data_IF_860698241774
#
_entry.id   IF_860698241774
#
_cell.length_a   1.000
_cell.length_b   1.000
_cell.length_c   1.000
_cell.angle_alpha   90.00
_cell.angle_beta   90.00
_cell.angle_gamma   90.00
#
_symmetry.space_group_name_H-M   'P 1'
#
loop_
_entity.id
_entity.type
_entity.pdbx_description
1 polymer ?
#
# COMPACT_ATOMS: atom_id res chain seq x y z
N UNK A 1 -9.70 13.58 -21.04
CA UNK A 1 -9.02 12.67 -19.77
C UNK A 1 -8.99 12.50 -18.54
N UNK A 2 -10.00 11.48 -18.11
CA UNK A 2 -10.59 11.45 -16.75
C UNK A 2 -9.23 11.32 -15.69
N UNK A 3 -8.43 12.69 -15.03
CA UNK A 3 -7.62 12.61 -13.96
C UNK A 3 -8.11 11.78 -12.63
N UNK A 4 -7.23 10.24 -13.10
CA UNK A 4 -7.69 9.01 -12.16
C UNK A 4 -7.51 9.95 -10.39
N UNK A 5 -8.35 9.81 -9.68
CA UNK A 5 -8.21 9.90 -8.15
C UNK A 5 -7.21 9.59 -7.28
N UNK A 6 -6.11 10.49 -6.69
CA UNK A 6 -4.82 10.11 -6.28
C UNK A 6 -5.59 9.32 -5.07
N UNK A 7 -5.08 8.03 -5.02
CA UNK A 7 -5.34 6.91 -4.00
C UNK A 7 -3.94 7.15 -2.86
N UNK A 8 -5.18 6.99 -1.70
CA UNK A 8 -4.10 7.67 -0.40
C UNK A 8 -3.52 5.90 0.30
N UNK A 9 -2.43 5.83 -0.19
CA UNK A 9 -1.57 4.69 0.51
C UNK A 9 -1.41 4.60 1.70
N UNK A 10 -1.34 6.14 2.22
CA UNK A 10 -0.64 6.47 3.87
C UNK A 10 -1.88 6.03 4.75
N UNK A 11 -2.96 6.29 4.41
CA UNK A 11 -4.25 6.26 5.15
C UNK A 11 -4.41 4.43 4.93
N UNK A 12 -4.45 4.07 3.50
CA UNK A 12 -4.43 2.23 3.77
C UNK A 12 -3.88 1.96 4.50
N UNK A 13 -2.36 2.27 4.51
CA UNK A 13 -1.42 1.13 5.66
C UNK A 13 -1.72 1.77 6.74
N UNK A 14 -2.17 3.07 7.49
CA UNK A 14 -2.63 3.38 8.37
C UNK A 14 -3.63 2.50 9.02
N UNK A 15 -4.97 2.18 8.41
CA UNK A 15 -6.33 1.52 8.46
C UNK A 15 -5.74 0.04 9.02
N UNK A 16 -4.73 -0.53 7.97
CA UNK A 16 -4.81 -1.92 7.58
C UNK A 16 -3.23 -2.46 8.32
N UNK A 17 -2.84 -1.42 9.14
CA UNK A 17 -1.56 -1.57 9.63
C UNK A 17 -1.09 -2.81 10.78
N UNK A 18 -2.09 -3.49 10.78
CA UNK A 18 -1.99 -5.08 11.66
C UNK A 18 -1.53 -6.25 10.65
N UNK A 19 -2.59 -5.80 9.35
CA UNK A 19 -2.55 -6.75 8.45
C UNK A 19 -1.26 -6.99 7.62
N UNK A 20 -0.83 -5.83 7.31
CA UNK A 20 0.22 -5.26 6.59
C UNK A 20 1.43 -5.89 7.18
N UNK A 21 1.60 -5.30 8.19
CA UNK A 21 2.78 -5.48 9.18
C UNK A 21 2.55 -6.57 9.97
N UNK A 22 1.86 -6.77 10.42
CA UNK A 22 1.27 -8.14 11.19
C UNK A 22 1.22 -8.28 12.65
N UNK A 23 0.80 -8.83 14.15
CA UNK A 23 0.73 -8.58 15.26
C UNK A 23 2.38 -7.83 15.86
N UNK A 24 1.90 -6.35 16.53
CA UNK A 24 3.52 -6.05 17.31
C UNK A 24 3.88 -6.68 18.12
N UNK A 25 5.24 -7.39 17.60
CA UNK A 25 6.21 -7.85 19.04
C UNK A 25 6.95 -6.87 19.65
N UNK A 26 6.15 -6.23 20.33
CA UNK A 26 6.63 -4.93 21.44
C UNK A 26 7.80 -5.50 22.17
N UNK A 27 8.53 -5.03 22.45
CA UNK A 27 9.26 -4.72 23.76
C UNK A 27 9.33 -2.73 23.81
N UNK A 28 8.77 -2.20 23.00
CA UNK A 28 8.87 -0.54 22.34
C UNK A 28 7.85 0.34 22.24
N UNK A 29 6.96 0.00 21.99
CA UNK A 29 5.60 0.61 21.91
C UNK A 29 5.31 1.70 21.06
N UNK A 30 6.14 1.47 19.87
CA UNK A 30 5.80 2.51 18.73
C UNK A 30 5.86 1.53 17.44
N UNK A 31 4.53 2.12 16.88
CA UNK A 31 3.75 1.68 15.65
C UNK A 31 4.66 1.91 14.25
N UNK A 32 4.57 0.59 13.35
CA UNK A 32 5.11 0.47 12.23
C UNK A 32 4.44 1.66 11.29
N UNK A 33 3.59 2.33 11.37
CA UNK A 33 3.57 3.56 10.22
C UNK A 33 4.44 4.46 11.11
N UNK A 34 4.52 4.54 12.30
CA UNK A 34 5.61 5.85 12.75
C UNK A 34 6.56 5.70 12.73
N UNK A 35 7.04 4.19 12.68
CA UNK A 35 8.31 4.29 12.88
C UNK A 35 9.03 4.04 11.31
N UNK A 36 7.78 3.76 10.59
CA UNK A 36 8.33 3.78 8.70
C UNK A 36 7.76 5.06 7.82
N UNK A 37 7.54 5.71 8.55
CA UNK A 37 6.59 6.92 8.24
C UNK A 37 7.38 7.59 7.11
N UNK A 38 7.89 7.82 6.72
CA UNK A 38 9.11 8.36 5.79
C UNK A 38 9.29 6.82 4.14
N UNK A 39 9.34 6.02 4.63
CA UNK A 39 9.30 5.40 3.52
C UNK A 39 7.46 4.90 3.19
N UNK A 40 7.04 4.92 3.92
CA UNK A 40 4.84 4.90 3.82
C UNK A 40 5.04 6.21 2.90
N UNK A 41 5.62 7.01 3.40
CA UNK A 41 4.96 8.65 1.95
C UNK A 41 5.76 8.32 0.74
N UNK A 42 6.68 7.74 0.59
CA UNK A 42 7.76 7.88 -0.37
C UNK A 42 6.86 6.46 -1.15
N UNK A 43 6.63 5.78 -0.74
CA UNK A 43 5.92 4.76 -1.07
C UNK A 43 4.32 5.05 -1.98
N UNK A 44 3.70 5.78 -1.10
CA UNK A 44 2.22 6.57 -1.20
C UNK A 44 2.73 7.08 -2.86
N UNK A 45 3.44 8.55 -2.61
CA UNK A 45 4.29 9.33 -3.76
C UNK A 45 4.65 8.19 -5.00
N UNK A 46 5.70 7.27 -4.92
CA UNK A 46 5.98 6.15 -6.50
C UNK A 46 5.12 5.47 -6.88
N UNK A 47 3.85 4.95 -6.13
CA UNK A 47 2.97 4.25 -6.46
C UNK A 47 1.97 5.14 -6.97
N UNK A 48 1.94 5.89 -6.78
CA UNK A 48 0.54 7.20 -7.68
C UNK A 48 1.28 8.03 -8.56
N UNK A 49 2.28 8.34 -8.53
CA UNK A 49 3.81 8.47 -9.97
C UNK A 49 3.43 7.34 -10.47
N UNK A 50 3.57 6.00 -10.70
CA UNK A 50 3.49 5.01 -11.23
C UNK A 50 2.28 4.62 -12.00
N UNK A 51 1.01 4.68 -10.97
CA UNK A 51 -0.58 4.51 -11.81
C UNK A 51 -1.26 5.93 -13.00
N UNK A 52 -0.36 7.19 -12.35
CA UNK A 52 -0.85 8.32 -13.35
C UNK A 52 0.41 8.04 -15.11
N UNK A 53 0.67 7.04 -14.94
CA UNK A 53 1.48 6.79 -15.69
C UNK A 53 0.63 5.92 -17.05
N UNK A 54 0.57 6.35 -18.13
CA UNK A 54 -0.27 5.74 -19.29
C UNK A 54 0.22 4.24 -19.40
N UNK A 55 0.71 3.37 -19.00
CA UNK A 55 1.43 2.06 -18.30
C UNK A 55 0.25 1.22 -18.41
N UNK A 56 -0.01 -0.07 -19.37
CA UNK A 56 -0.68 -1.36 -19.15
C UNK A 56 -0.76 -1.84 -17.93
N UNK A 57 0.38 -2.15 -17.07
CA UNK A 57 0.42 -2.52 -15.61
C UNK A 57 0.04 -1.74 -14.60
N UNK A 58 -0.35 -0.36 -14.70
CA UNK A 58 -0.91 0.50 -14.03
C UNK A 58 -2.14 0.44 -14.34
N UNK A 59 -2.65 -0.61 -14.97
CA UNK A 59 -4.26 -0.84 -15.13
C UNK A 59 -4.58 -1.97 -14.40
N UNK A 60 -3.68 -2.86 -14.08
CA UNK A 60 -3.31 -3.91 -13.77
C UNK A 60 -3.29 -4.19 -12.19
N UNK A 61 -4.32 -4.74 -11.12
CA UNK A 61 -4.66 -4.23 -10.10
C UNK A 61 -3.72 -5.15 -9.22
N UNK A 62 -3.63 -6.41 -9.83
CA UNK A 62 -2.69 -8.00 -9.11
C UNK A 62 -1.58 -7.37 -8.76
N UNK A 63 -0.91 -6.70 -10.54
CA UNK A 63 0.16 -6.42 -10.27
C UNK A 63 0.71 -5.15 -9.36
N UNK A 64 -0.37 -4.00 -8.89
CA UNK A 64 -0.11 -3.15 -8.29
C UNK A 64 -0.11 -3.88 -6.94
N UNK A 65 -1.15 -4.71 -6.09
CA UNK A 65 -0.51 -5.50 -4.95
C UNK A 65 0.58 -6.36 -4.77
N UNK A 66 0.89 -6.61 -6.25
CA UNK A 66 2.36 -7.26 -5.68
C UNK A 66 3.23 -6.32 -5.24
N UNK A 67 3.48 -5.52 -6.13
CA UNK A 67 4.77 -4.22 -6.73
C UNK A 67 4.36 -3.70 -4.99
N UNK A 68 2.99 -3.26 -4.31
CA UNK A 68 2.86 -2.56 -2.52
C UNK A 68 3.47 -3.51 -1.83
N UNK A 69 3.43 -5.19 -2.27
CA UNK A 69 3.72 -5.95 -0.96
C UNK A 69 5.08 -6.31 -1.17
N UNK A 70 5.74 -6.16 -2.16
CA UNK A 70 7.22 -6.05 -2.71
C UNK A 70 7.81 -4.84 -1.95
N UNK A 71 7.30 -3.82 -2.12
CA UNK A 71 8.03 -2.40 -1.15
C UNK A 71 7.90 -1.90 -0.07
N UNK A 72 7.04 -2.68 0.33
CA UNK A 72 6.51 -2.95 2.13
C UNK A 72 7.48 -3.91 3.03
N UNK A 73 7.63 -4.77 2.10
CA UNK A 73 9.07 -5.70 2.87
C UNK A 73 10.35 -5.48 2.20
N UNK A 74 10.51 -4.55 1.58
CA UNK A 74 11.44 -3.47 1.64
C UNK A 74 12.04 -2.81 3.09
N UNK A 75 11.06 -2.50 3.41
CA UNK A 75 11.40 -1.74 4.66
C UNK A 75 11.90 -2.10 5.87
N UNK A 76 11.88 -3.50 6.10
CA UNK A 76 12.61 -4.36 6.90
C UNK A 76 12.69 -5.71 6.62
N UNK A 77 13.92 -6.21 6.69
CA UNK A 77 14.07 -7.51 6.49
C UNK A 77 13.36 -8.20 7.52
N UNK A 78 13.03 -7.82 8.79
CA UNK A 78 11.99 -8.28 9.36
C UNK A 78 10.30 -8.91 9.60
N UNK A 79 10.02 -7.48 8.02
CA UNK A 79 8.86 -7.26 7.76
C UNK A 79 8.38 -8.62 6.66
N UNK A 80 7.48 -9.40 6.91
CA UNK A 80 7.12 -10.98 5.90
C UNK A 80 5.75 -10.28 5.69
N UNK A 81 4.90 -9.70 4.78
CA UNK A 81 3.81 -9.58 4.33
C UNK A 81 3.31 -10.69 4.09
N UNK A 82 1.69 -10.34 4.17
CA UNK A 82 0.87 -12.05 4.10
C UNK A 82 -0.46 -11.46 3.30
N UNK A 83 -0.19 -11.21 1.95
CA UNK A 83 -0.85 -10.65 1.34
C UNK A 83 -2.17 -10.52 1.23
N UNK A 84 -2.77 -12.02 1.68
CA UNK A 84 -3.92 -11.92 1.50
C UNK A 84 -4.82 -11.63 2.73
N UNK A 85 -4.51 -11.31 3.80
CA UNK A 85 -4.67 -10.66 4.70
C UNK A 85 -5.61 -9.12 4.42
N UNK A 86 -4.88 -8.55 3.55
CA UNK A 86 -4.76 -7.39 3.42
C UNK A 86 -5.62 -6.89 1.30
N UNK A 87 -5.79 -8.13 0.86
CA UNK A 87 -6.31 -7.79 -0.46
C UNK A 87 -7.33 -7.22 -0.95
N UNK A 88 -8.23 -7.94 -0.43
CA UNK A 88 -9.79 -7.68 -0.75
C UNK A 88 -9.89 -6.31 -0.39
N UNK A 89 -9.41 -5.55 0.51
CA UNK A 89 -9.37 -4.36 1.18
C UNK A 89 -8.19 -3.33 0.03
N UNK A 90 -7.19 -3.76 -0.58
CA UNK A 90 -6.17 -3.45 -1.25
C UNK A 90 -7.03 -3.01 -2.96
N UNK A 91 -7.66 -4.33 -3.11
CA UNK A 91 -9.25 -4.07 -4.29
C UNK A 91 -10.25 -2.77 -4.42
N UNK A 92 -10.17 -3.27 -2.93
CA UNK A 92 -11.47 -2.21 -2.67
C UNK A 92 -11.05 -0.46 -2.93
N UNK A 93 -9.89 -0.57 -2.70
CA UNK A 93 -8.89 1.06 -3.08
C UNK A 93 -9.44 1.54 -4.42
N UNK A 94 -9.01 0.67 -5.82
CA UNK A 94 -9.89 1.01 -6.71
C UNK A 94 -11.17 0.75 -7.56
N UNK A 95 -11.98 0.24 -6.70
CA UNK A 95 -12.99 0.07 -7.07
C UNK A 95 -13.84 1.31 -6.52
N UNK A 96 -13.43 1.80 -5.69
CA UNK A 96 -14.29 3.55 -5.30
C UNK A 96 -13.84 4.28 -6.24
N UNK A 97 -13.03 4.00 -7.54
CA UNK A 97 -12.64 4.87 -7.98
C UNK A 97 -13.71 4.66 -9.37
N UNK A 98 -14.50 3.69 -10.11
CA UNK A 98 -15.54 3.20 -10.85
C UNK A 98 -16.83 3.85 -10.82
N UNK A 99 -16.99 4.78 -9.95
CA UNK A 99 -18.69 5.35 -9.56
C UNK A 99 -18.69 6.73 -10.59
N UNK A 100 -19.04 6.46 -11.57
CA UNK A 100 -19.57 7.45 -12.56
C UNK A 100 -18.42 8.67 -13.17
#
# INVERSE_FOLDING_TARGET
MQSRKSIDFVQFIQDHEGEIFGKKRRITGQSYCSTYRKQIAALDMKLNEFISRDDARAKDITFLLGLFAFSISQFSVQIKTDVNRYEAAFYALFEEGDVQ
#
